data_IF_031248250211
#
_entry.id   IF_031248250211
#
_cell.length_a   1.000
_cell.length_b   1.000
_cell.length_c   1.000
_cell.angle_alpha   90.00
_cell.angle_beta   90.00
_cell.angle_gamma   90.00
#
_symmetry.space_group_name_H-M   'P 1'
#
loop_
_entity.id
_entity.type
_entity.pdbx_description
1 polymer ?
#
# COMPACT_ATOMS: atom_id res chain seq x y z
N UNK A 1 80.28 -25.18 54.91
CA UNK A 1 81.26 -26.80 55.20
C UNK A 1 81.63 -26.69 56.64
N UNK A 2 81.70 -28.17 56.89
CA UNK A 2 81.95 -28.28 58.30
C UNK A 2 83.30 -29.53 58.15
N UNK A 3 84.63 -29.79 58.73
CA UNK A 3 84.90 -30.58 58.72
C UNK A 3 85.56 -31.12 60.19
N UNK A 4 85.62 -32.73 60.63
CA UNK A 4 85.72 -33.15 62.13
C UNK A 4 87.18 -33.82 61.79
N UNK A 5 88.16 -33.73 62.02
CA UNK A 5 89.32 -34.49 61.86
C UNK A 5 89.86 -35.12 63.29
N UNK A 6 90.47 -36.36 63.52
CA UNK A 6 90.78 -37.04 64.62
C UNK A 6 90.89 -38.44 64.79
N UNK A 7 91.44 -39.14 65.86
CA UNK A 7 91.39 -40.53 65.52
C UNK A 7 90.31 -40.99 65.20
N UNK A 8 89.44 -42.04 64.32
CA UNK A 8 88.38 -42.60 64.14
C UNK A 8 87.76 -42.82 65.12
N UNK A 9 88.04 -43.70 66.56
CA UNK A 9 87.22 -44.13 67.73
C UNK A 9 86.68 -42.66 68.23
N UNK A 10 86.99 -41.95 68.19
CA UNK A 10 86.80 -40.10 68.82
C UNK A 10 85.60 -39.85 67.82
N UNK A 11 86.05 -39.66 66.65
CA UNK A 11 85.12 -39.25 65.52
C UNK A 11 83.92 -39.74 65.54
N UNK A 12 84.30 -41.24 65.76
CA UNK A 12 82.55 -41.95 65.92
C UNK A 12 81.94 -41.78 67.12
N UNK A 13 82.76 -41.18 67.99
CA UNK A 13 81.88 -41.29 69.09
C UNK A 13 81.08 -39.85 69.36
N UNK A 14 82.17 -38.81 68.58
CA UNK A 14 81.16 -37.54 68.36
C UNK A 14 79.93 -37.44 67.10
N UNK A 15 80.15 -38.72 66.26
CA UNK A 15 79.32 -38.64 65.53
C UNK A 15 77.87 -38.67 65.98
N UNK A 16 78.01 -39.99 67.19
CA UNK A 16 77.00 -40.26 67.60
C UNK A 16 76.71 -39.61 68.88
N UNK A 17 76.97 -39.21 69.83
CA UNK A 17 76.39 -38.39 70.86
C UNK A 17 76.60 -37.11 70.48
N UNK A 18 76.66 -36.87 69.37
CA UNK A 18 76.68 -35.12 69.30
C UNK A 18 76.01 -34.85 67.83
N UNK A 19 76.63 -35.10 67.13
CA UNK A 19 75.98 -34.85 65.91
C UNK A 19 74.66 -35.44 65.30
N UNK A 20 74.64 -36.84 65.38
CA UNK A 20 73.26 -37.69 64.98
C UNK A 20 72.28 -37.76 66.69
N UNK A 21 72.33 -36.80 67.48
CA UNK A 21 71.38 -36.71 68.25
C UNK A 21 70.14 -35.38 67.99
N UNK A 22 68.98 -35.66 67.51
CA UNK A 22 68.15 -35.07 67.36
C UNK A 22 67.90 -33.79 67.96
N UNK A 23 68.05 -32.12 67.38
CA UNK A 23 67.94 -31.01 68.36
C UNK A 23 69.05 -30.33 68.49
N UNK A 24 70.43 -30.94 68.35
CA UNK A 24 71.72 -30.37 68.90
C UNK A 24 72.37 -29.98 67.64
N UNK A 25 72.21 -28.33 68.15
CA UNK A 25 73.11 -27.38 67.59
C UNK A 25 74.91 -27.66 67.79
N UNK A 26 75.27 -27.96 66.08
CA UNK A 26 76.71 -28.28 66.18
C UNK A 26 77.87 -27.15 66.78
N UNK A 27 77.28 -26.00 66.36
CA UNK A 27 78.53 -25.02 67.17
C UNK A 27 78.54 -24.73 68.75
N UNK A 28 77.63 -24.96 69.81
CA UNK A 28 77.26 -25.11 70.93
C UNK A 28 77.71 -26.75 71.74
N UNK A 29 77.39 -27.56 70.90
CA UNK A 29 78.02 -28.99 70.79
C UNK A 29 79.44 -29.87 70.61
N UNK A 30 80.26 -28.82 69.91
CA UNK A 30 81.61 -28.86 69.36
C UNK A 30 82.61 -27.37 69.71
N UNK A 31 82.16 -26.76 70.30
CA UNK A 31 83.15 -25.64 71.20
C UNK A 31 82.86 -25.66 72.66
N UNK A 32 83.90 -25.95 73.05
CA UNK A 32 85.42 -26.14 72.97
C UNK A 32 85.45 -27.71 72.45
N UNK A 33 86.37 -27.83 71.28
CA UNK A 33 86.25 -29.15 70.76
C UNK A 33 86.48 -30.29 71.38
N UNK A 34 86.20 -31.48 71.49
CA UNK A 34 86.54 -32.71 72.67
C UNK A 34 88.00 -32.92 71.97
N UNK A 35 88.26 -33.30 73.55
CA UNK A 35 90.16 -34.22 73.37
C UNK A 35 90.05 -35.22 72.39
N UNK A 36 91.21 -34.51 71.37
CA UNK A 36 91.09 -35.53 70.10
C UNK A 36 90.99 -35.47 68.90
N UNK A 37 89.52 -34.40 68.95
CA UNK A 37 88.98 -33.87 67.55
C UNK A 37 89.11 -32.36 67.44
N UNK A 38 89.57 -31.78 66.27
CA UNK A 38 89.77 -30.89 65.69
C UNK A 38 88.40 -30.84 64.82
N UNK A 39 88.05 -29.39 65.50
CA UNK A 39 87.08 -28.50 64.11
C UNK A 39 87.48 -27.51 63.66
N UNK A 40 87.02 -27.87 62.14
CA UNK A 40 87.34 -26.90 60.73
C UNK A 40 86.11 -26.38 60.42
N UNK A 41 85.89 -25.20 59.97
CA UNK A 41 84.92 -24.55 58.85
C UNK A 41 83.72 -24.00 59.59
N UNK A 42 82.79 -23.63 59.06
CA UNK A 42 81.57 -23.35 59.53
C UNK A 42 80.53 -24.20 60.35
N UNK A 43 80.64 -23.96 61.24
CA UNK A 43 79.35 -24.33 62.51
C UNK A 43 78.61 -23.69 62.46
N UNK A 44 76.95 -23.79 62.86
CA UNK A 44 75.56 -23.17 62.76
C UNK A 44 75.47 -23.45 63.99
N UNK A 45 75.26 -21.82 64.60
CA UNK A 45 74.32 -22.08 65.70
C UNK A 45 72.75 -22.16 66.38
N UNK A 46 72.04 -21.41 64.75
CA UNK A 46 70.85 -21.91 64.70
C UNK A 46 70.07 -23.04 64.36
N UNK A 47 70.77 -23.73 63.57
CA UNK A 47 70.16 -25.31 62.90
C UNK A 47 70.97 -26.85 63.69
N UNK A 48 70.18 -27.14 63.68
CA UNK A 48 70.64 -28.90 64.31
C UNK A 48 70.98 -29.51 63.04
N UNK A 49 72.09 -30.15 62.81
CA UNK A 49 72.38 -31.31 61.91
C UNK A 49 71.25 -32.18 61.90
N UNK A 50 70.60 -32.58 62.88
CA UNK A 50 69.15 -33.45 62.87
C UNK A 50 68.14 -32.46 63.60
N UNK A 51 67.04 -32.50 62.81
CA UNK A 51 65.94 -31.42 63.48
C UNK A 51 65.37 -32.38 64.31
N UNK A 52 65.32 -31.47 65.62
CA UNK A 52 64.09 -32.24 66.64
C UNK A 52 62.70 -32.87 66.23
N UNK A 53 62.39 -33.90 66.66
CA UNK A 53 60.96 -34.43 66.11
C UNK A 53 59.92 -33.51 66.42
N UNK A 54 59.22 -32.56 65.82
CA UNK A 54 58.12 -31.62 65.91
C UNK A 54 57.06 -31.97 65.54
N UNK A 55 56.10 -32.72 67.15
CA UNK A 55 54.76 -32.79 67.33
C UNK A 55 54.19 -31.89 66.83
N UNK A 56 53.59 -31.45 65.28
CA UNK A 56 53.15 -30.27 65.30
C UNK A 56 53.38 -29.38 64.44
N UNK A 57 53.06 -29.51 62.97
CA UNK A 57 52.49 -29.13 61.99
C UNK A 57 51.84 -29.60 60.77
N UNK A 58 50.60 -28.96 60.23
CA UNK A 58 49.89 -28.57 59.23
C UNK A 58 50.56 -28.87 57.60
N UNK A 59 50.05 -30.27 57.02
CA UNK A 59 50.71 -30.08 55.35
C UNK A 59 49.91 -28.90 54.59
N UNK A 60 50.39 -28.43 53.61
CA UNK A 60 49.83 -27.59 53.13
C UNK A 60 48.85 -28.89 52.32
N UNK A 61 47.47 -28.19 52.20
CA UNK A 61 46.58 -28.80 51.44
C UNK A 61 46.88 -28.80 50.06
N UNK A 62 46.72 -30.01 49.17
CA UNK A 62 46.68 -29.63 47.24
C UNK A 62 45.44 -29.27 47.58
N UNK A 63 45.11 -28.56 46.33
CA UNK A 63 43.81 -27.98 45.49
C UNK A 63 42.59 -29.02 45.67
N UNK A 64 41.52 -28.97 45.60
CA UNK A 64 40.73 -29.59 45.54
C UNK A 64 40.78 -30.60 44.46
N UNK A 65 40.23 -31.95 44.08
CA UNK A 65 40.69 -32.95 43.59
C UNK A 65 39.89 -32.41 41.58
N UNK A 66 38.70 -31.67 42.03
CA UNK A 66 38.07 -31.36 40.85
C UNK A 66 38.83 -29.43 39.89
N UNK A 67 39.57 -29.28 40.65
CA UNK A 67 40.59 -27.87 40.19
C UNK A 67 41.71 -28.76 39.17
N UNK A 68 42.37 -29.85 39.80
CA UNK A 68 43.02 -30.54 39.37
C UNK A 68 42.84 -30.86 38.12
N UNK A 69 41.57 -31.79 37.83
CA UNK A 69 40.86 -31.91 36.48
C UNK A 69 40.81 -30.76 35.45
N UNK A 70 40.22 -29.37 35.96
CA UNK A 70 40.00 -28.74 35.14
C UNK A 70 40.66 -28.07 34.65
N UNK A 71 42.29 -28.09 35.59
CA UNK A 71 43.51 -27.42 34.89
C UNK A 71 43.87 -28.63 33.90
N UNK A 72 43.80 -30.25 33.85
CA UNK A 72 44.13 -31.12 33.14
C UNK A 72 43.75 -31.05 31.41
N UNK A 73 42.16 -30.67 31.94
CA UNK A 73 41.20 -30.40 30.51
C UNK A 73 41.61 -29.57 29.70
N UNK A 74 41.72 -28.06 30.96
CA UNK A 74 42.17 -26.83 30.63
C UNK A 74 43.30 -26.73 29.08
N UNK A 75 44.22 -28.00 29.67
CA UNK A 75 46.27 -28.04 28.99
C UNK A 75 45.60 -28.24 27.99
N UNK A 76 44.59 -29.43 27.87
CA UNK A 76 44.12 -30.34 26.58
C UNK A 76 43.64 -29.59 25.52
N UNK A 77 42.33 -28.42 26.39
CA UNK A 77 41.37 -27.64 24.96
C UNK A 77 42.79 -26.49 24.38
N UNK A 78 43.70 -25.60 25.02
CA UNK A 78 44.49 -25.09 24.65
C UNK A 78 45.85 -25.67 23.71
N UNK A 79 46.46 -26.99 24.34
CA UNK A 79 47.04 -27.30 23.16
C UNK A 79 46.20 -27.55 21.56
N UNK A 80 44.75 -28.23 21.89
CA UNK A 80 43.79 -27.95 20.30
C UNK A 80 43.98 -26.94 19.75
N UNK A 81 43.81 -25.57 20.37
CA UNK A 81 43.83 -24.48 19.72
C UNK A 81 42.53 -24.16 18.90
N UNK A 82 41.51 -24.69 19.47
CA UNK A 82 40.53 -25.01 18.26
C UNK A 82 38.67 -24.50 18.76
N UNK A 83 38.17 -23.53 18.06
CA UNK A 83 36.73 -23.48 18.57
C UNK A 83 35.93 -24.82 19.16
N UNK A 84 36.05 -25.39 18.56
CA UNK A 84 35.25 -26.83 18.81
C UNK A 84 35.96 -26.86 20.46
N UNK A 85 37.11 -27.06 20.32
CA UNK A 85 37.90 -27.54 22.29
C UNK A 85 37.20 -26.59 23.19
N UNK A 86 37.58 -25.18 22.82
CA UNK A 86 37.28 -24.36 24.07
C UNK A 86 35.11 -24.44 24.17
N UNK A 87 34.31 -24.49 23.23
CA UNK A 87 33.45 -24.73 23.70
C UNK A 87 33.05 -26.10 24.10
N UNK A 88 33.75 -27.24 24.22
CA UNK A 88 33.79 -28.27 24.54
C UNK A 88 34.24 -27.63 26.17
N UNK A 89 34.99 -27.10 26.35
CA UNK A 89 35.37 -26.65 27.97
C UNK A 89 34.07 -25.74 28.30
N UNK A 90 33.54 -24.83 27.75
CA UNK A 90 32.13 -23.98 28.31
C UNK A 90 31.12 -25.14 28.83
N UNK A 91 31.03 -26.11 27.92
CA UNK A 91 30.01 -27.07 27.70
C UNK A 91 30.28 -28.00 29.41
N UNK A 92 31.52 -28.51 29.32
CA UNK A 92 31.54 -29.50 30.97
C UNK A 92 32.12 -28.19 32.02
N UNK A 93 32.45 -26.80 31.53
CA UNK A 93 32.45 -26.14 32.87
C UNK A 93 32.26 -24.78 32.93
N UNK A 94 30.75 -24.46 32.77
CA UNK A 94 30.29 -23.49 32.51
C UNK A 94 30.22 -22.25 33.76
N UNK A 95 30.64 -22.70 34.81
CA UNK A 95 31.30 -21.68 35.83
C UNK A 95 32.84 -22.31 36.64
N UNK A 96 33.50 -22.48 35.14
CA UNK A 96 35.26 -22.53 35.13
C UNK A 96 35.78 -21.22 34.93
N UNK A 97 37.40 -21.52 35.65
CA UNK A 97 37.80 -20.55 35.93
C UNK A 97 38.69 -19.97 34.52
N UNK A 98 38.47 -20.66 33.60
CA UNK A 98 39.21 -20.55 32.36
C UNK A 98 37.85 -20.39 31.24
N UNK A 99 36.75 -19.87 31.74
CA UNK A 99 35.42 -19.82 31.04
C UNK A 99 35.83 -18.43 30.18
N UNK A 100 36.37 -17.27 30.41
CA UNK A 100 36.10 -16.30 29.97
C UNK A 100 37.43 -16.21 28.28
N UNK A 101 38.79 -17.03 28.98
CA UNK A 101 39.23 -16.83 28.19
C UNK A 101 39.17 -18.06 27.01
N UNK A 102 38.42 -19.13 27.35
CA UNK A 102 37.86 -20.13 26.43
C UNK A 102 36.65 -19.16 25.51
N UNK A 103 36.12 -18.32 25.63
CA UNK A 103 35.12 -17.54 25.27
C UNK A 103 36.05 -16.33 24.59
N UNK A 104 36.73 -15.83 25.15
CA UNK A 104 37.59 -15.24 24.07
C UNK A 104 38.38 -15.80 22.92
N UNK A 105 38.93 -16.66 22.97
CA UNK A 105 39.93 -18.07 21.83
C UNK A 105 38.31 -18.09 20.97
N UNK A 106 37.12 -18.30 21.01
CA UNK A 106 35.98 -18.49 20.36
C UNK A 106 35.67 -17.30 19.22
N UNK A 107 35.91 -16.03 20.25
CA UNK A 107 35.65 -14.94 19.70
C UNK A 107 36.48 -14.18 18.42
N UNK A 108 37.91 -14.77 18.86
CA UNK A 108 39.19 -14.54 18.51
C UNK A 108 39.08 -14.93 16.91
N UNK A 109 38.99 -16.02 17.26
CA UNK A 109 38.75 -17.40 15.75
C UNK A 109 37.86 -16.90 15.34
N UNK A 110 36.76 -16.59 15.28
CA UNK A 110 35.55 -15.92 14.35
C UNK A 110 36.17 -14.51 13.94
N UNK A 111 36.62 -13.62 14.48
CA UNK A 111 37.49 -12.65 14.05
C UNK A 111 38.12 -13.05 12.81
N UNK A 112 38.70 -13.71 13.11
CA UNK A 112 39.74 -13.99 12.12
C UNK A 112 39.17 -14.28 11.00
N UNK A 113 38.54 -15.79 11.09
CA UNK A 113 37.42 -15.99 10.16
C UNK A 113 36.50 -15.24 9.12
N UNK A 114 36.46 -14.32 10.12
CA UNK A 114 35.79 -12.84 9.13
C UNK A 114 36.36 -12.23 8.61
N UNK A 115 37.54 -12.20 9.20
CA UNK A 115 38.16 -10.82 8.69
C UNK A 115 38.97 -11.70 7.14
N UNK A 116 38.76 -13.27 6.88
CA UNK A 116 39.64 -13.59 5.75
C UNK A 116 38.54 -14.09 4.41
N UNK A 117 37.32 -14.24 5.09
CA UNK A 117 36.23 -14.21 4.24
C UNK A 117 35.85 -12.66 3.62
N UNK A 118 36.39 -11.68 4.54
CA UNK A 118 35.73 -10.18 4.06
C UNK A 118 36.91 -9.67 2.61
N UNK A 119 38.95 -10.22 3.25
CA UNK A 119 40.01 -10.22 2.04
C UNK A 119 39.30 -10.90 0.99
N UNK A 120 38.43 -12.34 1.38
CA UNK A 120 38.43 -13.21 -0.11
C UNK A 120 37.21 -12.51 -0.88
N UNK A 121 35.94 -11.60 0.00
CA UNK A 121 34.99 -10.93 -1.13
C UNK A 121 35.67 -9.87 -1.17
N UNK A 122 36.87 -8.90 -0.83
CA UNK A 122 37.08 -7.89 -1.67
C UNK A 122 38.07 -8.06 -2.92
N UNK A 123 38.96 -9.30 -2.30
CA UNK A 123 39.61 -10.14 -3.77
C UNK A 123 39.03 -10.28 -4.64
N UNK A 124 37.47 -10.20 -4.89
CA UNK A 124 36.52 -10.28 -5.85
C UNK A 124 36.21 -8.90 -6.85
N UNK A 125 37.05 -7.63 -6.19
CA UNK A 125 36.85 -6.37 -7.15
C UNK A 125 35.28 -6.38 -7.60
N UNK A 126 34.28 -6.36 -6.51
CA UNK A 126 33.18 -6.07 -7.28
C UNK A 126 32.97 -4.15 -6.94
N UNK A 127 32.70 -4.08 -7.94
CA UNK A 127 31.59 -2.94 -8.55
C UNK A 127 30.60 -2.50 -7.98
N UNK A 128 29.86 -1.60 -8.17
CA UNK A 128 28.93 -0.93 -7.38
C UNK A 128 27.73 -1.82 -8.28
N UNK A 129 27.51 -2.37 -9.27
CA UNK A 129 26.85 -2.73 -10.30
C UNK A 129 26.57 -3.84 -9.79
N UNK A 130 28.18 -4.83 -9.64
CA UNK A 130 27.93 -6.21 -9.12
C UNK A 130 26.86 -6.09 -7.87
N UNK A 131 27.22 -5.42 -6.79
CA UNK A 131 27.01 -5.11 -5.88
C UNK A 131 25.33 -5.26 -5.65
N UNK A 132 25.05 -4.48 -6.04
CA UNK A 132 23.56 -4.19 -6.71
C UNK A 132 22.78 -5.23 -7.25
N UNK A 133 23.11 -6.21 -8.07
CA UNK A 133 22.75 -7.12 -8.45
C UNK A 133 23.09 -8.19 -7.33
N UNK A 134 23.90 -8.65 -6.37
CA UNK A 134 23.59 -9.38 -5.30
C UNK A 134 22.95 -9.28 -4.37
N UNK A 135 22.52 -7.76 -4.08
CA UNK A 135 21.19 -7.01 -3.24
C UNK A 135 20.65 -7.41 -3.93
N UNK A 136 19.90 -7.64 -4.97
CA UNK A 136 18.75 -7.66 -6.10
C UNK A 136 18.53 -9.41 -5.83
N UNK A 137 19.18 -10.34 -6.31
CA UNK A 137 19.44 -11.52 -6.17
C UNK A 137 19.00 -12.01 -4.69
N UNK A 138 19.59 -11.34 -3.47
CA UNK A 138 19.16 -11.79 -2.17
C UNK A 138 17.66 -11.27 -1.77
N UNK A 139 16.84 -10.03 -2.53
CA UNK A 139 16.08 -9.51 -2.33
C UNK A 139 14.83 -10.55 -3.12
N UNK A 140 15.19 -10.85 -4.45
CA UNK A 140 14.37 -11.92 -4.81
C UNK A 140 14.22 -13.50 -4.08
N UNK A 141 15.39 -13.79 -3.42
CA UNK A 141 15.35 -14.99 -3.04
C UNK A 141 14.11 -14.98 -1.32
N UNK A 142 13.97 -13.56 -1.50
CA UNK A 142 13.70 -13.46 -0.09
C UNK A 142 14.26 -13.04 1.14
N UNK A 143 15.85 -12.47 1.10
CA UNK A 143 16.44 -12.18 1.66
C UNK A 143 16.27 -10.63 2.12
N UNK A 144 16.00 -10.09 3.54
CA UNK A 144 15.93 -8.54 2.89
C UNK A 144 17.52 -7.65 3.11
N UNK A 145 17.82 -7.38 2.35
CA UNK A 145 19.27 -6.95 2.33
C UNK A 145 19.60 -4.92 3.18
N UNK A 146 17.88 -4.96 3.12
CA UNK A 146 17.25 -3.35 4.03
C UNK A 146 17.86 -2.22 2.61
N UNK A 147 18.03 -2.50 1.26
CA UNK A 147 18.09 -1.83 0.47
C UNK A 147 18.79 -2.24 -1.10
N UNK A 148 18.32 -1.55 -2.15
CA UNK A 148 19.41 -2.10 -3.56
C UNK A 148 19.96 -0.99 -3.87
N UNK A 149 21.44 -0.41 -3.03
CA UNK A 149 21.85 0.92 -3.24
C UNK A 149 23.21 0.36 -4.01
N UNK A 150 24.08 -0.53 -3.77
CA UNK A 150 25.22 -1.06 -4.34
C UNK A 150 26.00 -0.93 -3.12
N UNK A 151 25.98 -0.54 -1.81
CA UNK A 151 26.72 -0.55 -0.58
C UNK A 151 26.47 -1.60 0.29
N UNK A 152 27.38 -2.12 0.85
CA UNK A 152 27.26 -3.91 1.77
C UNK A 152 27.62 -2.99 3.15
N UNK A 153 25.89 -2.31 3.50
CA UNK A 153 25.63 -2.00 5.02
C UNK A 153 25.27 -3.18 6.15
N UNK A 154 25.36 -3.58 6.95
CA UNK A 154 24.69 -4.20 8.35
C UNK A 154 23.45 -5.28 8.18
N UNK A 155 22.92 -4.25 7.09
CA UNK A 155 21.51 -5.01 6.45
C UNK A 155 21.97 -6.19 4.81
N UNK A 156 22.87 -5.73 3.87
CA UNK A 156 23.56 -6.73 3.35
C UNK A 156 23.91 -7.84 3.76
N UNK A 157 24.63 -7.18 4.64
CA UNK A 157 25.82 -8.57 5.99
C UNK A 157 24.94 -9.71 6.51
N UNK A 158 23.57 -8.80 6.66
CA UNK A 158 22.53 -9.76 7.70
C UNK A 158 21.85 -10.60 6.72
N UNK A 159 21.41 -10.34 5.47
CA UNK A 159 20.92 -11.27 4.45
C UNK A 159 22.14 -12.02 3.41
N UNK A 160 23.10 -11.60 3.71
CA UNK A 160 24.23 -12.83 3.13
C UNK A 160 24.32 -13.50 3.95
N UNK A 161 24.29 -13.30 5.03
CA UNK A 161 24.74 -14.69 6.48
C UNK A 161 23.44 -14.74 6.65
N UNK A 162 22.10 -14.73 6.51
CA UNK A 162 20.76 -15.95 6.53
C UNK A 162 20.66 -16.64 5.21
N UNK A 163 21.13 -16.32 3.98
CA UNK A 163 21.29 -17.01 2.92
C UNK A 163 22.56 -17.69 2.60
N UNK A 164 23.37 -17.80 3.56
CA UNK A 164 24.51 -18.64 3.77
C UNK A 164 23.93 -19.57 4.68
N UNK A 165 23.53 -19.42 5.58
CA UNK A 165 23.10 -20.71 6.41
C UNK A 165 21.95 -21.65 5.91
N UNK A 166 20.74 -20.63 5.04
CA UNK A 166 20.24 -21.29 4.39
C UNK A 166 20.34 -22.10 3.07
N UNK A 167 21.52 -22.02 2.76
CA UNK A 167 22.50 -23.26 1.69
C UNK A 167 22.87 -24.08 2.39
N UNK A 168 23.36 -24.19 3.24
CA UNK A 168 24.55 -25.23 4.39
C UNK A 168 25.72 -24.32 4.33
N UNK A 169 26.28 -23.10 3.70
CA UNK A 169 27.88 -22.05 4.09
C UNK A 169 27.88 -21.90 5.26
N UNK A 170 28.89 -21.57 5.91
CA UNK A 170 29.57 -20.88 6.88
C UNK A 170 28.91 -19.55 7.12
N UNK A 171 28.22 -18.59 8.15
CA UNK A 171 27.87 -17.53 7.66
C UNK A 171 28.43 -16.33 7.91
N UNK A 172 29.14 -16.18 7.69
CA UNK A 172 30.39 -15.28 7.55
C UNK A 172 29.84 -13.63 7.05
N UNK A 173 29.22 -13.55 6.40
CA UNK A 173 28.42 -12.52 6.00
C UNK A 173 28.93 -11.72 5.02
N UNK A 174 30.11 -12.71 4.35
CA UNK A 174 30.51 -12.10 3.15
C UNK A 174 31.03 -12.94 2.04
N UNK A 175 31.10 -12.76 0.46
CA UNK A 175 30.63 -13.75 -0.40
C UNK A 175 31.71 -14.22 -0.90
N UNK A 176 31.81 -15.60 -1.39
CA UNK A 176 33.22 -16.08 -2.39
C UNK A 176 32.57 -15.97 -3.58
N UNK A 177 32.97 -15.82 -5.39
CA UNK A 177 32.98 -16.14 -5.86
C UNK A 177 32.63 -17.18 -6.91
N UNK A 178 32.13 -18.37 -6.02
CA UNK A 178 31.53 -19.52 -5.65
C UNK A 178 29.92 -19.15 -5.66
N UNK A 179 29.73 -18.41 -4.19
CA UNK A 179 28.74 -18.38 -3.67
C UNK A 179 27.92 -16.70 -4.28
N UNK A 180 29.05 -16.56 -4.94
CA UNK A 180 28.14 -15.00 -6.34
C UNK A 180 27.34 -15.64 -7.54
N UNK A 181 28.10 -16.54 -7.92
CA UNK A 181 27.66 -17.46 -8.93
C UNK A 181 26.16 -18.01 -8.62
N UNK A 182 26.47 -19.03 -7.33
CA UNK A 182 25.34 -19.98 -6.91
C UNK A 182 24.40 -18.94 -6.67
N UNK A 183 24.11 -17.67 -5.95
CA UNK A 183 23.12 -16.64 -5.56
C UNK A 183 22.35 -16.51 -7.03
N UNK A 184 23.45 -16.09 -7.87
CA UNK A 184 22.95 -15.28 -9.18
C UNK A 184 21.87 -16.64 -10.10
N UNK A 185 22.73 -17.61 -10.20
CA UNK A 185 21.88 -18.68 -10.37
C UNK A 185 20.73 -19.25 -10.00
N UNK A 186 20.56 -18.91 -8.51
CA UNK A 186 19.23 -19.55 -7.70
C UNK A 186 18.52 -18.35 -8.23
N UNK A 187 18.56 -16.68 -8.31
CA UNK A 187 17.90 -15.78 -8.77
C UNK A 187 17.19 -15.81 -9.78
N UNK A 188 18.13 -16.47 -10.80
CA UNK A 188 17.80 -16.67 -12.09
C UNK A 188 17.22 -17.59 -12.05
N UNK A 189 16.39 -18.80 -11.67
CA UNK A 189 15.54 -19.82 -11.36
C UNK A 189 14.00 -19.41 -11.12
N UNK A 190 14.28 -18.43 -9.99
CA UNK A 190 13.66 -17.81 -9.19
C UNK A 190 12.96 -17.03 -9.66
N UNK A 191 13.68 -15.85 -10.62
CA UNK A 191 12.74 -15.00 -11.93
C UNK A 191 12.10 -15.18 -12.74
N UNK A 192 12.73 -16.41 -13.95
CA UNK A 192 12.21 -16.96 -14.38
C UNK A 192 10.88 -18.08 -14.26
N UNK A 193 10.98 -18.94 -12.67
CA UNK A 193 9.49 -19.32 -12.43
C UNK A 193 8.61 -18.23 -12.33
N UNK A 194 8.80 -17.16 -11.56
CA UNK A 194 7.59 -15.70 -11.41
C UNK A 194 6.96 -15.26 -12.68
N UNK A 195 8.27 -15.52 -13.86
CA UNK A 195 7.77 -15.21 -15.25
C UNK A 195 7.09 -15.78 -15.55
N UNK A 196 6.47 -17.33 -15.71
CA UNK A 196 5.86 -18.24 -16.00
C UNK A 196 5.01 -18.09 -15.60
N UNK A 197 4.85 -18.16 -13.91
CA UNK A 197 3.37 -17.98 -13.40
C UNK A 197 2.69 -16.56 -13.83
N UNK A 198 3.14 -15.33 -14.23
CA UNK A 198 2.99 -13.86 -14.04
C UNK A 198 2.34 -14.71 -15.82
N UNK A 199 2.82 -14.81 -16.46
CA UNK A 199 2.46 -15.34 -18.05
C UNK A 199 1.27 -16.04 -17.65
N UNK A 200 0.87 -17.37 -16.96
CA UNK A 200 0.24 -18.14 -17.27
C UNK A 200 -1.35 -17.64 -16.74
N UNK A 201 -0.85 -16.34 -15.60
CA UNK A 201 -1.91 -15.70 -14.95
C UNK A 201 -2.62 -14.94 -15.97
N UNK A 202 -1.86 -14.62 -16.61
CA UNK A 202 -2.11 -13.13 -17.81
C UNK A 202 -3.03 -14.28 -18.75
N UNK A 203 -2.50 -15.10 -19.36
CA UNK A 203 -3.11 -15.95 -20.62
C UNK A 203 -4.42 -16.75 -20.12
N UNK A 204 -4.49 -16.85 -18.48
CA UNK A 204 -5.67 -17.41 -18.05
C UNK A 204 -6.62 -16.17 -18.36
N UNK A 205 -6.32 -14.69 -17.80
CA UNK A 205 -7.45 -13.54 -17.84
C UNK A 205 -8.03 -13.39 -19.11
N UNK A 206 -6.50 -13.20 -20.62
CA UNK A 206 -6.71 -12.77 -21.11
C UNK A 206 -7.83 -14.05 -21.97
N UNK A 207 -7.91 -15.46 -21.55
CA UNK A 207 -8.84 -16.42 -22.34
C UNK A 207 -9.96 -16.05 -21.60
N UNK A 208 -10.60 -15.74 -20.51
CA UNK A 208 -11.34 -15.23 -20.37
C UNK A 208 -12.34 -14.35 -20.18
N UNK A 209 -11.37 -12.79 -20.70
CA UNK A 209 -11.58 -11.79 -21.43
C UNK A 209 -12.50 -12.32 -22.78
N UNK A 210 -11.40 -12.64 -23.45
CA UNK A 210 -12.55 -13.46 -25.02
C UNK A 210 -12.96 -14.00 -25.18
N UNK A 211 -13.19 -15.27 -23.76
CA UNK A 211 -14.41 -16.03 -23.94
C UNK A 211 -15.65 -15.01 -23.69
N UNK A 212 -15.41 -14.25 -22.40
CA UNK A 212 -16.94 -13.32 -22.48
C UNK A 212 -17.08 -12.65 -23.43
N UNK A 213 -16.04 -11.93 -24.04
CA UNK A 213 -16.24 -10.85 -25.51
C UNK A 213 -17.37 -12.00 -26.50
N UNK A 214 -16.58 -13.22 -26.81
CA UNK A 214 -17.39 -14.09 -27.95
C UNK A 214 -18.67 -14.44 -26.56
N UNK A 215 -18.61 -14.15 -25.75
CA UNK A 215 -19.90 -14.98 -25.44
C UNK A 215 -21.29 -13.44 -25.25
N UNK A 216 -20.87 -12.81 -24.60
CA UNK A 216 -21.36 -11.09 -24.52
C UNK A 216 -21.41 -10.30 -25.97
N UNK A 217 -19.88 -10.24 -26.22
CA UNK A 217 -19.96 -9.02 -27.21
C UNK A 217 -19.87 -9.58 -28.74
N UNK A 218 -19.99 -10.34 -29.21
CA UNK A 218 -20.50 -11.20 -30.53
C UNK A 218 -21.30 -10.99 -31.07
N UNK A 219 -22.52 -10.68 -30.33
CA UNK A 219 -24.25 -10.54 -30.53
C UNK A 219 -24.33 -8.86 -30.95
N UNK A 220 -23.57 -8.42 -30.67
CA UNK A 220 -23.79 -6.48 -31.38
C UNK A 220 -24.63 -5.74 -30.89
N UNK A 221 -25.14 -6.63 -29.74
CA UNK A 221 -26.05 -5.97 -29.04
C UNK A 221 -25.49 -4.53 -28.12
N UNK A 222 -25.90 -3.94 -27.85
CA UNK A 222 -25.74 -2.28 -27.13
C UNK A 222 -25.45 -2.63 -25.72
N UNK A 223 -26.83 -3.79 -25.07
CA UNK A 223 -26.51 -4.74 -23.88
C UNK A 223 -25.24 -5.24 -23.77
N UNK A 224 -24.84 -6.26 -24.52
CA UNK A 224 -23.76 -6.81 -24.52
C UNK A 224 -22.13 -6.01 -24.47
N UNK A 225 -22.24 -6.09 -25.18
CA UNK A 225 -21.12 -4.74 -25.51
C UNK A 225 -21.03 -3.49 -24.19
N UNK A 226 -21.82 -2.98 -23.57
CA UNK A 226 -21.88 -2.44 -22.72
C UNK A 226 -21.90 -3.17 -20.99
N UNK A 227 -21.83 -4.26 -20.63
CA UNK A 227 -22.08 -5.60 -20.27
C UNK A 227 -20.17 -5.73 -20.28
N UNK A 228 -19.46 -5.69 -21.02
CA UNK A 228 -18.55 -6.16 -21.58
C UNK A 228 -17.56 -5.03 -21.56
N UNK A 229 -17.76 -3.85 -21.35
CA UNK A 229 -16.97 -2.48 -21.33
C UNK A 229 -17.16 -2.51 -19.22
N UNK A 230 -18.14 -3.02 -18.85
CA UNK A 230 -18.28 -2.73 -17.10
C UNK A 230 -17.61 -3.81 -16.65
N UNK A 231 -17.51 -4.83 -17.01
CA UNK A 231 -16.62 -6.02 -16.48
C UNK A 231 -15.15 -5.70 -16.98
N UNK A 232 -14.91 -5.24 -18.62
CA UNK A 232 -13.76 -5.53 -18.70
C UNK A 232 -13.19 -4.02 -19.36
N UNK A 233 -13.02 -3.20 -18.73
CA UNK A 233 -12.84 -1.48 -19.04
C UNK A 233 -11.75 -1.45 -19.69
N UNK A 234 -10.72 -2.29 -19.38
CA UNK A 234 -9.13 -1.92 -19.97
C UNK A 234 -9.21 -3.68 -20.96
N UNK A 235 -10.02 -4.22 -20.93
CA UNK A 235 -9.91 -5.60 -21.63
C UNK A 235 -9.03 -5.71 -22.80
N UNK A 236 -8.44 -6.61 -23.52
CA UNK A 236 -8.38 -6.91 -24.71
C UNK A 236 -9.77 -6.54 -25.80
N UNK A 237 -10.77 -6.05 -26.09
CA UNK A 237 -11.44 -5.86 -26.91
C UNK A 237 -12.14 -4.80 -26.63
N UNK A 238 -12.02 -3.56 -25.40
CA UNK A 238 -12.45 -2.57 -25.13
C UNK A 238 -12.59 -1.47 -26.13
N UNK A 239 -11.72 -0.89 -26.66
CA UNK A 239 -11.75 -0.09 -27.71
C UNK A 239 -12.49 -0.57 -28.98
N UNK A 240 -12.62 -1.85 -29.10
CA UNK A 240 -13.47 -2.32 -30.72
C UNK A 240 -14.96 -3.02 -29.83
N UNK A 241 -15.47 -3.01 -28.58
CA UNK A 241 -16.74 -2.56 -28.02
C UNK A 241 -17.16 -1.30 -27.88
N UNK A 242 -15.92 -0.04 -27.48
CA UNK A 242 -16.97 0.99 -27.57
C UNK A 242 -17.02 1.57 -29.03
N UNK A 243 -16.06 1.48 -29.87
CA UNK A 243 -16.43 2.09 -31.40
C UNK A 243 -17.50 1.15 -31.97
N UNK A 244 -18.42 0.15 -31.78
CA UNK A 244 -19.39 -0.92 -32.36
C UNK A 244 -20.47 0.33 -31.31
N UNK A 245 -20.00 0.50 -30.28
CA UNK A 245 -21.27 0.93 -29.00
C UNK A 245 -21.54 2.35 -29.53
N UNK A 246 -20.47 3.39 -30.09
CA UNK A 246 -20.93 4.51 -31.04
C UNK A 246 -21.60 4.09 -32.00
N UNK A 247 -21.28 3.50 -33.13
CA UNK A 247 -21.98 2.71 -34.21
C UNK A 247 -23.03 3.03 -34.21
N UNK A 248 -24.31 2.01 -33.02
CA UNK A 248 -25.11 1.65 -32.71
C UNK A 248 -26.48 2.90 -31.85
N UNK A 249 -25.06 3.26 -31.41
CA UNK A 249 -25.96 5.02 -30.39
C UNK A 249 -26.01 5.58 -31.60
N UNK A 250 -25.22 6.31 -32.97
CA UNK A 250 -24.91 6.87 -33.93
C UNK A 250 -26.22 6.31 -34.61
N UNK A 251 -26.35 5.30 -34.90
CA UNK A 251 -27.19 4.68 -35.82
C UNK A 251 -28.86 4.63 -35.37
N UNK A 252 -28.90 4.93 -33.89
CA UNK A 252 -30.30 5.43 -33.16
C UNK A 252 -30.48 6.18 -33.01
N UNK A 253 -29.50 7.36 -33.06
CA UNK A 253 -29.90 8.62 -32.97
C UNK A 253 -30.52 9.73 -34.31
N UNK A 254 -29.76 8.77 -35.38
CA UNK A 254 -29.92 9.13 -36.99
C UNK A 254 -31.61 8.68 -37.29
N UNK A 255 -31.74 7.52 -36.74
CA UNK A 255 -33.30 7.17 -37.04
C UNK A 255 -34.26 7.54 -36.17
N UNK A 256 -34.07 8.11 -35.00
CA UNK A 256 -34.85 9.13 -34.23
C UNK A 256 -35.12 10.37 -34.64
N UNK A 257 -33.65 10.26 -35.43
CA UNK A 257 -33.96 12.34 -35.62
C UNK A 257 -34.70 11.91 -37.16
N UNK A 258 -34.97 11.36 -37.97
CA UNK A 258 -35.10 10.36 -39.42
C UNK A 258 -36.99 10.41 -39.15
N UNK A 259 -36.99 9.96 -37.74
CA UNK A 259 -38.57 9.62 -37.99
C UNK A 259 -39.20 10.63 -37.03
N UNK A 260 -38.23 11.45 -36.61
CA UNK A 260 -39.20 13.08 -36.09
C UNK A 260 -39.16 13.82 -37.41
N UNK A 261 -38.33 14.12 -38.38
CA UNK A 261 -38.21 14.93 -39.44
C UNK A 261 -39.60 14.55 -40.67
N UNK A 262 -40.05 12.99 -40.52
CA UNK A 262 -40.70 12.76 -41.38
C UNK A 262 -42.21 12.97 -40.52
N UNK A 263 -42.30 13.23 -39.02
CA UNK A 263 -43.33 13.50 -38.54
C UNK A 263 -43.59 14.84 -38.70
N UNK A 264 -42.46 15.88 -38.53
CA UNK A 264 -42.55 17.22 -38.72
C UNK A 264 -43.06 17.73 -39.88
N UNK A 265 -42.43 16.95 -41.03
CA UNK A 265 -43.08 17.36 -42.80
C UNK A 265 -44.62 16.91 -42.27
N UNK A 266 -45.04 15.87 -42.23
CA UNK A 266 -46.76 15.53 -42.13
C UNK A 266 -47.57 16.47 -41.29
N UNK A 267 -47.11 17.40 -40.05
CA UNK A 267 -47.25 18.04 -39.28
C UNK A 267 -47.79 19.15 -40.15
N UNK A 268 -46.76 19.89 -40.99
CA UNK A 268 -46.40 20.92 -41.56
C UNK A 268 -47.18 20.61 -42.89
N UNK A 269 -47.94 20.18 -43.02
CA UNK A 269 -48.84 20.03 -44.16
C UNK A 269 -50.20 19.88 -44.25
N UNK A 270 -50.16 19.30 -42.96
CA UNK A 270 -51.60 19.55 -42.13
C UNK A 270 -52.03 21.68 -41.69
N UNK A 271 -50.52 21.55 -41.19
CA UNK A 271 -50.73 23.18 -40.79
C UNK A 271 -51.59 23.71 -39.78
N UNK A 272 -52.19 22.58 -38.72
CA UNK A 272 -53.19 23.12 -37.64
C UNK A 272 -52.19 23.33 -36.27
N UNK A 273 -52.57 24.03 -35.44
CA UNK A 273 -52.46 24.26 -34.61
C UNK A 273 -52.23 22.95 -33.22
N UNK A 274 -53.55 22.40 -33.80
CA UNK A 274 -53.63 20.81 -32.84
C UNK A 274 -52.57 19.71 -33.45
N UNK A 275 -52.38 20.05 -34.37
CA UNK A 275 -50.99 19.04 -34.62
C UNK A 275 -49.89 19.47 -34.15
N UNK A 276 -49.65 20.70 -34.42
CA UNK A 276 -48.03 21.38 -34.22
C UNK A 276 -48.20 20.96 -32.80
N UNK A 277 -49.53 21.31 -31.86
CA UNK A 277 -48.94 20.95 -30.44
C UNK A 277 -49.22 19.62 -30.08
N UNK A 278 -49.48 18.53 -30.68
CA UNK A 278 -49.34 17.01 -31.10
C UNK A 278 -47.69 16.88 -31.27
N UNK A 279 -46.90 17.25 -32.35
CA UNK A 279 -45.63 17.70 -32.36
C UNK A 279 -45.28 17.84 -31.36
N UNK A 280 -45.12 18.55 -30.31
CA UNK A 280 -44.46 19.32 -29.37
C UNK A 280 -44.70 18.34 -27.76
N UNK A 281 -46.14 17.84 -27.91
CA UNK A 281 -46.34 16.69 -26.63
C UNK A 281 -45.52 15.30 -26.76
N UNK A 282 -45.31 15.01 -28.38
CA UNK A 282 -44.37 13.59 -28.65
C UNK A 282 -42.52 14.07 -28.63
N UNK A 283 -42.05 15.21 -28.89
CA UNK A 283 -40.77 15.82 -28.95
C UNK A 283 -41.09 17.34 -28.08
N UNK A 284 -40.76 16.98 -26.91
CA UNK A 284 -40.86 18.76 -26.14
C UNK A 284 -39.71 19.14 -26.20
N UNK A 285 -38.18 18.57 -26.73
CA UNK A 285 -37.17 18.95 -26.83
C UNK A 285 -36.88 18.54 -28.32
N UNK A 286 -37.70 18.29 -29.16
CA UNK A 286 -37.42 17.95 -30.69
C UNK A 286 -36.83 19.37 -31.31
N UNK A 287 -36.14 18.96 -32.58
CA UNK A 287 -35.58 19.41 -33.36
C UNK A 287 -36.44 20.70 -33.91
N UNK A 288 -37.63 20.52 -33.68
CA UNK A 288 -38.26 21.78 -34.60
C UNK A 288 -39.48 22.35 -33.46
N UNK A 289 -39.15 22.35 -32.49
CA UNK A 289 -39.77 22.26 -31.22
C UNK A 289 -40.28 23.81 -31.49
N UNK A 290 -38.92 24.68 -31.03
CA UNK A 290 -39.29 26.23 -31.34
C UNK A 290 -40.35 27.03 -32.32
N UNK A 291 -39.72 26.19 -34.14
CA UNK A 291 -40.22 26.33 -34.95
C UNK A 291 -42.21 25.89 -34.70
N UNK A 292 -42.28 24.66 -33.89
CA UNK A 292 -44.02 24.31 -33.99
C UNK A 292 -44.39 25.40 -32.86
N UNK A 293 -43.77 25.77 -32.01
CA UNK A 293 -44.57 26.99 -30.98
C UNK A 293 -44.55 28.12 -31.53
N UNK A 294 -43.91 28.62 -32.62
CA UNK A 294 -44.06 29.85 -33.24
C UNK A 294 -45.29 30.03 -34.32
N UNK A 295 -45.53 28.75 -34.85
CA UNK A 295 -46.68 28.26 -35.84
C UNK A 295 -47.52 28.50 -35.10
N UNK A 296 -48.01 27.92 -33.99
CA UNK A 296 -49.09 27.71 -32.82
C UNK A 296 -49.46 29.30 -32.95
N UNK A 297 -48.55 29.95 -32.16
CA UNK A 297 -49.00 31.43 -31.83
C UNK A 297 -49.07 32.09 -33.33
N UNK A 298 -49.01 31.72 -34.61
CA UNK A 298 -49.74 32.35 -35.56
C UNK A 298 -50.93 32.21 -35.85
N UNK A 299 -51.06 30.52 -36.47
CA UNK A 299 -52.14 30.68 -36.31
C UNK A 299 -53.49 30.48 -35.58
N UNK A 300 -53.37 30.55 -33.97
CA UNK A 300 -54.09 30.85 -33.28
C UNK A 300 -54.43 32.54 -32.99
N UNK A 301 -53.48 33.39 -33.85
CA UNK A 301 -53.86 35.14 -33.99
C UNK A 301 -54.48 35.09 -34.89
N UNK A 302 -53.88 34.10 -36.30
CA UNK A 302 -54.45 34.56 -37.50
C UNK A 302 -56.61 33.78 -37.35
N UNK A 303 -56.59 32.85 -36.66
CA UNK A 303 -57.74 32.57 -36.03
C UNK A 303 -58.56 33.59 -35.32
N UNK A 304 -58.09 34.36 -34.32
CA UNK A 304 -58.34 35.26 -33.79
C UNK A 304 -58.57 36.51 -34.23
N UNK A 305 -58.01 36.72 -35.59
CA UNK A 305 -58.23 37.85 -36.41
C UNK A 305 -59.86 37.52 -36.99
N UNK A 306 -59.90 36.62 -37.60
CA UNK A 306 -61.27 36.08 -38.48
C UNK A 306 -62.00 35.66 -37.42
N UNK A 307 -62.12 35.76 -36.33
CA UNK A 307 -63.31 36.07 -35.22
C UNK A 307 -63.92 37.00 -35.08
N UNK A 308 -62.52 37.92 -34.97
CA UNK A 308 -63.01 39.46 -34.47
C UNK A 308 -63.48 39.97 -35.89
N UNK A 309 -62.99 39.60 -37.18
CA UNK A 309 -63.48 40.07 -38.44
C UNK A 309 -64.64 39.62 -38.22
N UNK A 310 -65.24 38.42 -38.34
CA UNK A 310 -66.30 38.22 -38.40
C UNK A 310 -67.45 38.73 -37.73
N UNK A 311 -67.56 38.47 -36.16
CA UNK A 311 -68.07 39.49 -35.22
C UNK A 311 -68.05 41.00 -35.61
N UNK A 312 -67.29 41.83 -36.39
CA UNK A 312 -67.13 43.21 -36.58
C UNK A 312 -68.19 43.42 -37.46
N UNK A 313 -68.07 42.38 -38.45
CA UNK A 313 -69.16 41.91 -39.76
C UNK A 313 -70.79 41.94 -39.31
N UNK A 314 -71.16 40.90 -38.67
CA UNK A 314 -72.09 40.78 -37.86
C UNK A 314 -72.60 41.91 -36.74
N UNK A 315 -72.08 42.37 -36.20
CA UNK A 315 -72.47 43.98 -35.38
C UNK A 315 -72.78 44.66 -36.19
N UNK A 316 -72.56 45.19 -37.36
CA UNK A 316 -73.40 46.01 -38.57
C UNK A 316 -74.77 45.83 -38.43
N UNK A 317 -75.01 44.37 -38.51
CA UNK A 317 -76.17 44.04 -38.95
C UNK A 317 -76.95 43.89 -37.48
N UNK A 318 -76.52 43.32 -36.57
CA UNK A 318 -77.13 43.51 -35.19
C UNK A 318 -77.75 44.83 -34.50
N UNK A 319 -76.78 45.93 -34.61
CA UNK A 319 -76.46 47.08 -34.22
C UNK A 319 -76.61 48.24 -35.33
N UNK A 320 -77.75 47.88 -36.17
CA UNK A 320 -77.81 48.74 -37.66
C UNK A 320 -78.24 50.00 -36.84
N UNK A 321 -78.67 50.60 -36.14
CA UNK A 321 -78.78 51.86 -36.09
C UNK A 321 -78.64 52.42 -34.65
N UNK A 322 -78.36 53.93 -34.49
CA UNK A 322 -77.62 54.30 -33.75
C UNK A 322 -78.55 54.37 -32.14
N UNK A 323 -79.93 54.25 -32.00
CA UNK A 323 -80.57 53.73 -31.11
C UNK A 323 -80.31 52.94 -30.28
N UNK A 324 -79.91 51.51 -31.05
CA UNK A 324 -79.24 50.25 -30.68
C UNK A 324 -77.62 50.33 -30.05
N UNK A 325 -77.28 51.19 -30.56
CA UNK A 325 -75.52 51.59 -30.13
C UNK A 325 -75.89 52.14 -28.50
N UNK A 326 -76.53 52.75 -28.41
CA UNK A 326 -77.24 53.78 -26.86
C UNK A 326 -77.99 52.49 -25.65
N UNK A 327 -78.52 51.58 -26.47
CA UNK A 327 -79.12 51.08 -25.34
C UNK A 327 -78.16 50.14 -25.21
N UNK A 328 -76.91 49.57 -26.04
CA UNK A 328 -75.80 48.64 -25.81
C UNK A 328 -75.16 49.25 -24.66
N UNK A 329 -74.69 50.25 -24.74
CA UNK A 329 -74.05 51.02 -23.66
C UNK A 329 -74.68 51.36 -22.61
N UNK A 330 -75.78 52.27 -22.38
CA UNK A 330 -76.93 52.12 -21.01
C UNK A 330 -76.78 50.56 -20.31
N UNK A 331 -77.29 49.27 -21.28
CA UNK A 331 -76.90 48.39 -20.58
C UNK A 331 -75.57 47.51 -20.29
N UNK A 332 -74.50 48.11 -20.71
CA UNK A 332 -73.14 47.88 -20.82
C UNK A 332 -72.99 48.85 -19.26
N UNK A 333 -73.66 50.13 -19.23
CA UNK A 333 -73.14 50.63 -17.49
C UNK A 333 -74.07 49.70 -16.62
N UNK A 334 -75.45 49.81 -16.69
CA UNK A 334 -76.42 48.59 -16.21
C UNK A 334 -75.66 47.13 -15.30
N UNK A 335 -74.85 46.49 -16.22
CA UNK A 335 -74.03 45.59 -15.91
C UNK A 335 -72.59 45.75 -15.16
N UNK A 336 -72.03 47.28 -14.73
CA UNK A 336 -71.65 47.26 -14.11
C UNK A 336 -70.15 47.70 -14.67
N UNK A 337 -69.78 47.71 -16.14
CA UNK A 337 -68.97 47.73 -17.07
C UNK A 337 -69.25 49.04 -17.87
N UNK A 338 -68.25 49.68 -17.34
CA UNK A 338 -68.54 51.13 -17.97
C UNK A 338 -68.24 51.53 -19.34
N UNK A 339 -68.65 51.98 -20.32
CA UNK A 339 -68.63 52.40 -21.69
C UNK A 339 -67.88 53.42 -21.73
N UNK A 340 -67.64 54.51 -20.78
CA UNK A 340 -67.22 55.79 -21.11
C UNK A 340 -69.12 56.71 -21.05
N UNK A 341 -68.82 57.42 -22.06
CA UNK A 341 -69.98 58.37 -22.79
C UNK A 341 -70.71 57.60 -23.23
N UNK A 342 -72.42 57.90 -22.44
CA UNK A 342 -73.53 57.31 -23.81
C UNK A 342 -74.09 57.73 -24.81
N UNK A 343 -73.14 57.58 -25.96
CA UNK A 343 -73.30 58.50 -27.09
C UNK A 343 -73.54 58.01 -28.33
N UNK A 344 -73.66 56.66 -28.31
CA UNK A 344 -73.57 55.64 -29.58
C UNK A 344 -72.42 55.32 -30.23
N UNK A 345 -71.35 55.82 -29.86
CA UNK A 345 -69.89 55.98 -30.58
C UNK A 345 -69.43 54.79 -29.64
N UNK A 346 -69.28 53.65 -30.03
CA UNK A 346 -68.60 52.52 -30.21
C UNK A 346 -66.53 53.20 -30.10
N UNK A 347 -66.28 53.77 -29.04
CA UNK A 347 -64.89 54.14 -28.98
C UNK A 347 -64.08 52.96 -28.38
N UNK A 348 -62.95 53.41 -28.12
CA UNK A 348 -61.74 52.27 -27.76
C UNK A 348 -62.22 51.76 -26.10
N UNK A 349 -63.31 53.14 -25.61
CA UNK A 349 -63.81 52.66 -24.09
C UNK A 349 -64.80 51.50 -24.15
N UNK A 350 -65.83 51.79 -25.00
CA UNK A 350 -66.55 51.08 -25.05
C UNK A 350 -66.54 49.78 -25.69
N UNK A 351 -65.55 49.72 -26.46
CA UNK A 351 -65.13 48.08 -26.82
C UNK A 351 -64.18 47.34 -25.62
N UNK A 352 -63.86 48.44 -24.55
CA UNK A 352 -63.38 47.56 -23.47
C UNK A 352 -64.00 47.01 -22.38
N UNK A 353 -65.65 47.99 -22.46
CA UNK A 353 -66.42 47.05 -21.74
C UNK A 353 -67.20 46.17 -22.46
N UNK A 354 -67.23 46.36 -23.45
CA UNK A 354 -67.84 45.15 -24.76
C UNK A 354 -66.91 43.51 -24.16
N UNK A 355 -65.31 43.93 -24.27
CA UNK A 355 -64.77 43.16 -23.84
C UNK A 355 -64.91 42.06 -22.75
N UNK A 356 -64.54 43.17 -21.72
CA UNK A 356 -65.18 42.93 -20.27
C UNK A 356 -66.53 41.85 -19.93
N UNK A 357 -67.47 42.84 -20.86
CA UNK A 357 -68.88 41.78 -20.43
C UNK A 357 -68.99 40.67 -21.02
N UNK A 358 -68.19 40.48 -21.93
CA UNK A 358 -67.84 38.84 -22.71
C UNK A 358 -67.29 38.13 -21.86
N UNK A 359 -66.08 38.74 -21.94
CA UNK A 359 -65.42 37.60 -20.81
C UNK A 359 -66.42 37.59 -19.30
N UNK A 360 -66.86 38.18 -18.77
CA UNK A 360 -67.73 38.04 -17.53
C UNK A 360 -68.92 37.07 -18.00
N UNK A 361 -69.43 37.34 -19.25
CA UNK A 361 -70.30 36.05 -19.62
C UNK A 361 -69.84 34.91 -20.23
N UNK A 362 -68.65 34.91 -20.43
CA UNK A 362 -68.26 33.36 -20.67
C UNK A 362 -68.65 33.56 -22.86
N UNK A 363 -68.94 34.34 -22.95
CA UNK A 363 -68.69 34.57 -24.24
C UNK A 363 -67.32 34.79 -25.27
N UNK A 364 -67.26 34.69 -26.58
CA UNK A 364 -65.87 34.45 -27.31
C UNK A 364 -65.74 36.44 -26.95
N UNK A 365 -64.36 36.54 -26.87
CA UNK A 365 -64.41 38.34 -26.49
C UNK A 365 -63.86 38.81 -27.80
N UNK A 366 -64.26 38.92 -28.80
CA UNK A 366 -63.71 39.73 -30.20
C UNK A 366 -63.59 41.72 -29.81
N UNK A 367 -64.52 42.03 -28.73
CA UNK A 367 -65.06 43.38 -28.51
C UNK A 367 -66.26 43.81 -29.65
N UNK A 368 -66.87 43.26 -30.19
CA UNK A 368 -67.90 43.62 -31.19
C UNK A 368 -69.38 43.20 -30.37
N UNK A 369 -69.83 43.49 -30.91
CA UNK A 369 -71.58 43.14 -30.31
C UNK A 369 -72.44 42.23 -31.38
N UNK A 370 -72.24 40.73 -31.28
CA UNK A 370 -72.74 39.53 -31.65
C UNK A 370 -74.38 39.65 -31.55
N UNK A 371 -74.78 38.76 -32.07
CA UNK A 371 -76.57 38.36 -31.68
C UNK A 371 -76.32 37.83 -30.39
N UNK A 372 -75.59 37.01 -29.99
CA UNK A 372 -75.74 36.44 -28.74
C UNK A 372 -75.13 37.33 -27.38
N UNK A 373 -73.90 38.19 -27.78
CA UNK A 373 -73.84 39.31 -26.48
C UNK A 373 -74.83 39.99 -26.74
N UNK A 374 -75.74 40.57 -27.65
CA UNK A 374 -76.77 40.89 -27.36
C UNK A 374 -78.08 40.70 -27.15
N UNK A 375 -78.33 39.33 -26.67
CA UNK A 375 -79.41 38.33 -25.88
C UNK A 375 -78.95 38.96 -24.81
N UNK A 376 -77.68 38.43 -24.66
CA UNK A 376 -76.89 38.33 -23.29
C UNK A 376 -77.02 39.84 -22.73
N UNK A 377 -76.33 41.04 -23.15
CA UNK A 377 -76.98 42.27 -22.65
C UNK A 377 -78.64 42.70 -22.22
N UNK A 378 -79.34 42.14 -23.37
CA UNK A 378 -81.05 42.70 -22.86
C UNK A 378 -81.14 41.77 -21.66
N UNK A 379 -80.51 40.66 -21.38
CA UNK A 379 -81.12 39.74 -19.96
C UNK A 379 -80.35 40.28 -19.09
N UNK A 380 -79.29 41.35 -18.86
CA UNK A 380 -78.81 41.89 -17.73
C UNK A 380 -80.30 42.92 -17.02
N UNK A 381 -80.45 42.57 -15.72
CA UNK A 381 -81.70 42.44 -14.90
C UNK A 381 -81.77 44.45 -14.63
#
# INVERSE_FOLDING_TARGET
VTLLSGPGPRLVRVAREVILKPGTRPRQALMPPPSGVEVAGFLSDALPFLPAPTTGRTSPSQPPRELNTEIAFWNVVVALDTPPAYQAYLDRYPNGQFRNIARASIDGAALNAEAQAQATEAALGLDRTDRRNIQRNLSLLGYNPRGIDGIFGPGSRSATKAWQRANGYDATGYLTAQQVRALASAAKVKADQLAAEAAERKAEEERRDTQYWRDTGRGASEAGLRSYLDRYPDGLFADVAEARLAEIEAAKRAQAQAAERAFWDDVRVRDTAADYQRYLDRFPGGLFADDAKARIKELTAGDKEAVVAAAKAEEKQVVSNGVLRLLVENRLAAAGQDPGGIDGRFDKTTRRAIRRFQRDQGLTVTGYVTQATMVRLLAVP
#
